data_IF_306798186926
#
_entry.id   IF_306798186926
#
_cell.length_a   1.000
_cell.length_b   1.000
_cell.length_c   1.000
_cell.angle_alpha   90.00
_cell.angle_beta   90.00
_cell.angle_gamma   90.00
#
_symmetry.space_group_name_H-M   'P 1'
#
loop_
_entity.id
_entity.type
_entity.pdbx_description
1 polymer ?
#
# COMPACT_ATOMS: atom_id res chain seq x y z
N UNK A 1 -23.86 -14.73 0.55
CA UNK A 1 -22.11 -14.13 1.53
C UNK A 1 -21.43 -14.38 0.50
N UNK A 2 -20.95 -15.20 -0.43
CA UNK A 2 -19.81 -15.91 -1.18
C UNK A 2 -19.09 -14.67 -2.27
N UNK A 3 -19.90 -13.64 -2.52
CA UNK A 3 -19.04 -12.40 -3.66
C UNK A 3 -19.47 -11.17 -2.37
N UNK A 4 -18.08 -11.33 -2.02
CA UNK A 4 -17.88 -9.92 -0.93
C UNK A 4 -17.66 -8.34 -2.21
N UNK A 5 -18.20 -8.60 -2.62
CA UNK A 5 -18.40 -7.09 -2.97
C UNK A 5 -18.28 -5.91 -2.44
N UNK A 6 -17.69 -4.73 -2.28
CA UNK A 6 -17.96 -3.53 -1.65
C UNK A 6 -18.61 -2.87 -2.63
N UNK A 7 -20.06 -2.30 -2.29
CA UNK A 7 -20.82 -1.36 -3.00
C UNK A 7 -20.42 -0.42 -2.24
N UNK A 8 -20.78 0.94 -3.08
CA UNK A 8 -20.69 1.93 -2.31
C UNK A 8 -22.02 2.19 -1.33
N UNK A 9 -23.55 1.77 -1.29
CA UNK A 9 -24.68 1.65 -0.87
C UNK A 9 -24.35 0.57 0.48
N UNK A 10 -23.32 0.00 0.63
CA UNK A 10 -22.99 -0.96 1.67
C UNK A 10 -24.39 -2.26 1.39
N UNK A 11 -25.40 -1.93 1.14
CA UNK A 11 -26.48 -2.94 1.05
C UNK A 11 -26.20 -3.73 -0.51
N UNK A 12 -24.89 -5.33 0.80
CA UNK A 12 -25.01 -5.95 -0.53
C UNK A 12 -26.06 -6.59 -0.92
N UNK A 13 -26.86 -7.16 -0.47
CA UNK A 13 -28.23 -8.40 -0.58
C UNK A 13 -29.01 -8.25 -1.69
N UNK A 14 -29.78 -6.12 -1.19
CA UNK A 14 -30.56 -6.16 -2.03
C UNK A 14 -30.25 -6.06 -3.43
N UNK A 15 -29.36 -5.49 -3.60
CA UNK A 15 -29.02 -5.23 -4.83
C UNK A 15 -28.44 -6.35 -6.09
N UNK A 16 -27.93 -7.54 -5.16
CA UNK A 16 -28.55 -9.20 -5.78
C UNK A 16 -29.41 -9.43 -6.50
N UNK A 17 -30.19 -9.12 -5.85
CA UNK A 17 -31.72 -9.86 -6.02
C UNK A 17 -32.45 -8.77 -7.66
N UNK A 18 -31.47 -7.35 -7.60
CA UNK A 18 -32.16 -6.57 -8.57
C UNK A 18 -31.42 -6.66 -9.70
N UNK A 19 -30.16 -7.19 -9.31
CA UNK A 19 -29.07 -7.76 -10.41
C UNK A 19 -29.82 -8.89 -11.19
N UNK A 20 -30.04 -9.75 -10.82
CA UNK A 20 -30.34 -10.91 -10.75
C UNK A 20 -32.21 -10.29 -11.76
N UNK A 21 -32.77 -9.49 -11.11
CA UNK A 21 -34.15 -9.14 -12.05
C UNK A 21 -33.68 -8.41 -13.42
N UNK A 22 -32.68 -7.99 -13.88
CA UNK A 22 -32.32 -7.64 -14.84
C UNK A 22 -31.42 -6.32 -15.20
N UNK A 23 -31.40 -6.05 -13.53
CA UNK A 23 -30.60 -4.58 -13.02
C UNK A 23 -29.29 -4.92 -13.42
N UNK A 24 -28.09 -3.43 -13.63
CA UNK A 24 -26.69 -4.14 -14.08
C UNK A 24 -26.46 -3.36 -12.58
N UNK A 25 -24.87 -3.82 -12.42
CA UNK A 25 -23.85 -3.28 -11.14
C UNK A 25 -22.68 -2.68 -12.22
N UNK A 26 -21.94 -1.08 -12.11
CA UNK A 26 -21.27 -1.01 -12.61
C UNK A 26 -19.91 -0.59 -11.93
N UNK A 27 -18.67 -0.62 -11.95
CA UNK A 27 -17.65 0.24 -11.55
C UNK A 27 -17.76 1.10 -10.74
N UNK A 28 -16.82 1.81 -9.88
CA UNK A 28 -16.41 2.53 -10.00
C UNK A 28 -15.63 3.63 -11.01
N UNK A 29 -14.76 2.66 -11.83
CA UNK A 29 -14.17 3.46 -12.47
C UNK A 29 -15.16 4.00 -14.09
N UNK A 30 -16.25 2.65 -14.07
CA UNK A 30 -17.04 2.82 -15.09
C UNK A 30 -17.92 4.74 -15.07
N UNK A 31 -18.65 4.58 -13.39
CA UNK A 31 -18.91 5.51 -12.35
C UNK A 31 -18.81 6.97 -12.63
N UNK A 32 -17.25 7.01 -12.76
CA UNK A 32 -16.57 8.26 -12.84
C UNK A 32 -16.65 8.60 -14.42
N UNK A 33 -16.16 7.69 -15.01
CA UNK A 33 -16.18 8.14 -16.43
C UNK A 33 -17.08 8.44 -17.13
N UNK A 34 -18.19 7.96 -17.09
CA UNK A 34 -19.24 8.10 -17.55
C UNK A 34 -20.16 8.94 -16.74
N UNK A 35 -20.17 9.77 -15.97
CA UNK A 35 -20.91 10.39 -15.13
C UNK A 35 -22.25 9.78 -14.52
N UNK A 36 -21.88 8.80 -14.25
CA UNK A 36 -23.23 7.62 -14.13
C UNK A 36 -23.06 7.82 -12.44
N UNK A 37 -24.19 7.60 -11.95
CA UNK A 37 -24.40 6.51 -10.10
C UNK A 37 -25.67 5.63 -10.09
N UNK A 38 -25.53 5.10 -8.84
CA UNK A 38 -26.72 3.94 -8.66
C UNK A 38 -27.99 4.47 -9.27
N UNK A 39 -29.19 3.92 -9.67
CA UNK A 39 -30.11 4.79 -10.33
C UNK A 39 -30.39 5.51 -11.44
N UNK A 40 -29.42 5.49 -12.27
CA UNK A 40 -29.08 6.28 -13.11
C UNK A 40 -28.99 4.90 -14.55
N UNK A 41 -29.54 5.16 -15.77
CA UNK A 41 -29.55 4.11 -16.62
C UNK A 41 -27.94 4.28 -17.72
N UNK A 42 -27.75 2.94 -17.94
CA UNK A 42 -27.17 3.10 -19.18
C UNK A 42 -27.53 2.71 -20.84
N UNK A 43 -27.34 2.94 -20.98
CA UNK A 43 -27.23 2.62 -22.91
C UNK A 43 -26.34 1.52 -23.74
N UNK A 44 -26.39 -0.11 -23.32
CA UNK A 44 -25.44 -0.69 -24.47
C UNK A 44 -25.56 -1.01 -24.99
N UNK A 45 -24.89 -1.46 -26.53
CA UNK A 45 -24.94 -1.83 -27.35
C UNK A 45 -24.90 -3.54 -27.24
N UNK A 46 -26.18 -4.21 -28.09
CA UNK A 46 -26.77 -5.64 -27.62
C UNK A 46 -26.84 -6.20 -29.43
N UNK A 47 -26.81 -7.32 -29.55
CA UNK A 47 -27.08 -7.73 -30.49
C UNK A 47 -27.99 -6.93 -31.64
N UNK A 48 -28.71 -6.99 -31.20
CA UNK A 48 -30.28 -6.49 -31.50
C UNK A 48 -30.60 -4.84 -31.58
N UNK A 49 -29.39 -4.62 -31.57
CA UNK A 49 -29.78 -2.77 -31.24
C UNK A 49 -28.89 -2.04 -29.80
N UNK A 50 -29.02 -1.31 -29.50
CA UNK A 50 -28.70 -0.28 -28.08
C UNK A 50 -30.49 -0.57 -27.52
N UNK A 51 -29.67 -0.97 -25.99
CA UNK A 51 -30.41 -1.44 -24.98
C UNK A 51 -30.06 -1.01 -23.91
N UNK A 52 -31.30 -0.26 -23.30
CA UNK A 52 -31.39 0.73 -22.14
C UNK A 52 -31.17 -0.30 -20.64
N UNK A 53 -30.60 -0.22 -19.46
CA UNK A 53 -30.28 -0.89 -18.34
C UNK A 53 -30.44 0.18 -17.28
N UNK A 54 -31.16 -0.63 -16.18
CA UNK A 54 -31.04 0.20 -14.85
C UNK A 54 -29.85 -0.21 -14.05
N UNK A 55 -29.11 0.75 -13.49
CA UNK A 55 -28.02 0.61 -12.53
C UNK A 55 -28.42 0.31 -11.56
N UNK A 56 -28.29 -0.53 -10.54
CA UNK A 56 -29.07 -0.29 -9.16
C UNK A 56 -27.48 -0.32 -8.30
N UNK A 57 -26.31 -0.52 -8.56
CA UNK A 57 -25.48 -0.02 -7.78
C UNK A 57 -24.09 0.27 -8.11
N UNK A 58 -22.82 1.13 -7.93
CA UNK A 58 -21.70 0.98 -7.82
C UNK A 58 -20.70 0.56 -7.44
N UNK A 59 -20.23 -0.50 -7.63
CA UNK A 59 -19.02 -1.32 -6.82
C UNK A 59 -17.51 -1.21 -6.89
N UNK A 60 -16.85 -1.30 -6.46
CA UNK A 60 -15.27 -1.30 -6.16
C UNK A 60 -14.86 -2.02 -6.83
N UNK A 61 -13.81 -1.90 -8.00
CA UNK A 61 -13.05 -2.52 -8.87
C UNK A 61 -11.76 -2.24 -8.87
N UNK A 62 -10.72 -3.24 -9.11
CA UNK A 62 -9.71 -2.63 -9.50
C UNK A 62 -8.94 -3.24 -10.26
N UNK A 63 -9.23 -4.26 -11.15
CA UNK A 63 -9.36 -4.71 -12.21
C UNK A 63 -9.39 -4.33 -13.87
N UNK A 64 -10.02 -3.11 -14.29
CA UNK A 64 -10.02 -2.58 -15.28
C UNK A 64 -10.46 -0.87 -15.37
N UNK A 65 -9.57 -0.84 -15.87
CA UNK A 65 -9.02 0.74 -15.75
C UNK A 65 -10.59 1.60 -16.72
N UNK A 66 -11.11 0.45 -17.53
CA UNK A 66 -11.84 1.02 -18.53
C UNK A 66 -13.05 1.58 -18.09
N UNK A 67 -13.70 0.41 -16.37
CA UNK A 67 -14.78 -0.04 -16.09
C UNK A 67 -15.45 -0.94 -16.45
N UNK A 68 -16.05 -1.46 -15.74
CA UNK A 68 -17.14 -2.83 -15.85
C UNK A 68 -18.42 -2.51 -15.84
N UNK A 69 -19.07 -3.48 -16.51
CA UNK A 69 -20.39 -3.66 -15.90
C UNK A 69 -20.74 -5.19 -16.04
N UNK A 70 -21.31 -5.35 -14.84
CA UNK A 70 -22.18 -6.94 -14.42
C UNK A 70 -23.39 -6.84 -14.35
N UNK A 71 -23.82 -7.90 -14.66
CA UNK A 71 -25.44 -8.01 -15.11
C UNK A 71 -25.62 -9.95 -14.87
N UNK A 72 -26.61 -10.37 -14.89
CA UNK A 72 -26.97 -11.69 -14.09
C UNK A 72 -27.00 -12.21 -15.74
N UNK A 73 -26.30 -13.73 -15.74
CA UNK A 73 -26.18 -14.30 -16.98
C UNK A 73 -27.47 -14.45 -17.52
N UNK A 74 -28.24 -15.05 -17.43
CA UNK A 74 -29.72 -14.93 -18.21
C UNK A 74 -29.98 -13.80 -18.74
N UNK A 75 -29.78 -12.30 -18.17
CA UNK A 75 -30.13 -11.30 -18.70
C UNK A 75 -28.68 -11.23 -20.22
N UNK A 76 -27.81 -11.41 -19.60
CA UNK A 76 -26.47 -11.52 -21.25
C UNK A 76 -26.96 -12.48 -22.14
N UNK A 77 -26.89 -13.65 -21.28
CA UNK A 77 -27.66 -14.86 -22.82
C UNK A 77 -28.69 -13.63 -23.36
N UNK A 78 -30.22 -13.09 -23.06
CA UNK A 78 -30.65 -12.61 -23.46
C UNK A 78 -30.62 -12.00 -24.78
N UNK A 79 -29.79 -10.81 -24.66
CA UNK A 79 -29.10 -10.17 -25.00
C UNK A 79 -28.43 -9.64 -26.14
N UNK A 80 -27.45 -10.70 -25.89
CA UNK A 80 -25.92 -10.67 -26.36
C UNK A 80 -26.22 -12.29 -27.06
N UNK A 81 -26.58 -13.17 -26.61
CA UNK A 81 -26.72 -15.13 -27.18
C UNK A 81 -25.05 -14.70 -27.32
N UNK A 82 -23.98 -14.97 -26.65
CA UNK A 82 -22.79 -14.84 -26.24
C UNK A 82 -22.48 -16.86 -26.87
N UNK A 83 -21.59 -17.11 -27.66
CA UNK A 83 -20.84 -18.66 -28.09
C UNK A 83 -20.38 -19.01 -27.39
N UNK A 84 -19.57 -18.82 -25.86
CA UNK A 84 -18.91 -19.44 -25.25
C UNK A 84 -18.39 -18.42 -24.12
N UNK A 85 -18.36 -19.09 -22.95
CA UNK A 85 -17.82 -18.50 -21.71
C UNK A 85 -16.21 -17.99 -21.75
N UNK A 86 -16.08 -16.71 -21.37
CA UNK A 86 -14.28 -16.45 -21.19
C UNK A 86 -13.79 -17.21 -20.01
N UNK A 87 -14.57 -17.15 -19.08
CA UNK A 87 -14.01 -17.87 -17.91
C UNK A 87 -14.86 -18.37 -16.29
N UNK A 88 -14.47 -19.27 -16.30
CA UNK A 88 -15.64 -20.13 -15.30
C UNK A 88 -14.81 -20.05 -13.67
N UNK A 89 -15.62 -19.18 -12.64
CA UNK A 89 -14.90 -19.62 -11.00
C UNK A 89 -15.47 -20.78 -10.68
N UNK A 90 -14.77 -21.56 -10.01
CA UNK A 90 -15.43 -22.85 -9.55
C UNK A 90 -15.57 -22.59 -7.44
N UNK A 91 -16.20 -22.64 -6.56
CA UNK A 91 -16.44 -22.35 -5.49
C UNK A 91 -16.15 -23.84 -5.16
N UNK A 92 -15.01 -24.01 -4.27
CA UNK A 92 -15.12 -25.54 -3.83
C UNK A 92 -15.50 -25.00 -2.26
N UNK A 93 -15.99 -26.41 -1.76
CA UNK A 93 -16.64 -26.50 0.00
C UNK A 93 -15.56 -26.52 0.94
N UNK A 94 -15.52 -25.34 1.78
CA UNK A 94 -14.17 -25.67 2.86
C UNK A 94 -13.69 -27.14 3.49
N UNK A 95 -14.11 -28.01 3.03
CA UNK A 95 -13.45 -29.31 3.08
C UNK A 95 -13.24 -30.08 2.45
N UNK A 96 -12.94 -29.34 0.97
CA UNK A 96 -12.20 -30.08 -0.21
C UNK A 96 -10.87 -29.04 -0.27
N UNK A 97 -9.75 -30.57 -0.40
CA UNK A 97 -8.47 -29.95 -0.37
C UNK A 97 -8.33 -29.24 -1.76
N UNK A 98 -8.24 -28.10 -2.06
CA UNK A 98 -7.99 -26.92 -3.37
C UNK A 98 -6.90 -27.97 -4.67
N UNK A 99 -5.53 -27.57 -3.70
CA UNK A 99 -5.07 -28.07 -4.77
C UNK A 99 -4.96 -29.97 -5.23
N UNK A 100 -5.30 -30.40 -3.96
CA UNK A 100 -5.92 -31.99 -4.56
C UNK A 100 -7.20 -32.29 -5.93
N UNK A 101 -7.60 -30.99 -5.70
CA UNK A 101 -9.00 -30.78 -6.70
C UNK A 101 -8.33 -30.07 -8.28
N UNK A 102 -7.58 -29.60 -7.69
CA UNK A 102 -6.87 -28.58 -9.04
C UNK A 102 -6.32 -29.63 -9.54
N UNK A 103 -5.31 -30.06 -8.90
CA UNK A 103 -4.80 -31.74 -9.82
C UNK A 103 -5.68 -32.21 -10.36
N UNK A 104 -6.39 -32.30 -9.89
CA UNK A 104 -7.30 -33.38 -10.59
C UNK A 104 -8.09 -33.37 -12.04
N UNK A 105 -8.79 -31.75 -11.73
CA UNK A 105 -9.48 -31.24 -13.05
C UNK A 105 -7.98 -30.81 -14.13
N UNK A 106 -7.22 -30.66 -13.90
CA UNK A 106 -6.11 -30.24 -14.74
C UNK A 106 -6.19 -31.42 -15.63
N UNK A 107 -5.36 -32.68 -14.47
CA UNK A 107 -5.70 -34.27 -15.93
C UNK A 107 -6.89 -34.49 -16.04
N UNK A 108 -7.91 -34.24 -15.85
CA UNK A 108 -8.94 -34.67 -16.52
C UNK A 108 -9.32 -33.60 -18.06
N UNK A 109 -8.83 -32.30 -17.89
CA UNK A 109 -9.17 -31.38 -18.72
C UNK A 109 -8.06 -31.30 -19.79
N UNK A 110 -6.68 -31.73 -19.80
CA UNK A 110 -5.51 -31.76 -20.24
C UNK A 110 -5.78 -32.55 -21.64
N UNK A 111 -5.85 -31.73 -22.85
CA UNK A 111 -5.75 -32.41 -23.51
C UNK A 111 -7.52 -32.39 -24.71
N UNK A 112 -8.28 -31.89 -23.89
CA UNK A 112 -9.69 -31.72 -24.29
C UNK A 112 -10.02 -30.59 -24.36
N UNK A 113 -9.76 -29.66 -23.58
CA UNK A 113 -9.61 -27.62 -23.34
C UNK A 113 -8.14 -27.29 -23.05
N UNK A 114 -7.98 -26.19 -24.27
CA UNK A 114 -7.43 -25.46 -24.01
C UNK A 114 -7.34 -24.21 -22.86
N UNK A 115 -7.84 -24.61 -21.94
CA UNK A 115 -7.88 -23.93 -20.44
C UNK A 115 -6.72 -23.83 -19.61
N UNK A 116 -6.84 -22.37 -19.04
CA UNK A 116 -5.38 -21.98 -18.01
C UNK A 116 -6.67 -22.16 -16.98
N UNK A 117 -6.31 -23.36 -15.87
CA UNK A 117 -6.71 -23.13 -14.74
C UNK A 117 -5.76 -22.88 -13.30
N UNK A 118 -6.34 -21.97 -12.59
CA UNK A 118 -5.43 -21.30 -11.65
C UNK A 118 -6.47 -21.52 -10.23
N UNK A 119 -5.65 -21.51 -8.84
CA UNK A 119 -6.31 -21.33 -7.76
C UNK A 119 -6.31 -20.25 -7.71
N UNK A 120 -7.26 -19.67 -6.71
CA UNK A 120 -7.42 -18.30 -6.28
C UNK A 120 -5.60 -17.90 -5.27
N UNK A 121 -5.67 -18.81 -4.51
CA UNK A 121 -3.80 -18.62 -4.15
C UNK A 121 -2.61 -18.20 -5.27
N UNK A 122 -2.65 -19.39 -5.79
CA UNK A 122 -1.65 -19.32 -7.57
C UNK A 122 -1.97 -18.20 -7.91
N UNK A 123 -3.13 -17.61 -8.29
CA UNK A 123 -3.41 -16.11 -8.71
C UNK A 123 -3.01 -15.04 -7.81
N UNK A 124 -3.31 -15.32 -6.83
CA UNK A 124 -2.96 -14.12 -5.31
C UNK A 124 -1.42 -13.71 -5.49
N UNK A 125 -0.51 -15.14 -5.23
CA UNK A 125 0.83 -15.12 -5.63
C UNK A 125 1.37 -14.46 -6.84
N UNK A 126 0.68 -14.71 -7.79
CA UNK A 126 1.28 -14.11 -8.90
C UNK A 126 1.26 -12.84 -9.22
N UNK A 127 0.13 -12.31 -8.89
CA UNK A 127 -0.36 -10.56 -8.74
C UNK A 127 0.50 -10.22 -7.69
N UNK A 128 0.73 -10.73 -6.30
CA UNK A 128 1.60 -10.35 -5.54
C UNK A 128 3.22 -10.19 -6.03
N UNK A 129 3.82 -10.68 -6.87
CA UNK A 129 5.19 -11.28 -7.76
C UNK A 129 5.30 -9.75 -8.50
N UNK A 130 3.99 -9.73 -9.66
CA UNK A 130 4.26 -8.47 -10.55
C UNK A 130 3.96 -7.41 -9.62
N UNK A 131 3.33 -6.68 -8.68
CA UNK A 131 3.19 -6.04 -7.83
C UNK A 131 4.82 -5.61 -7.18
N UNK A 132 5.42 -7.03 -6.80
CA UNK A 132 6.76 -6.78 -6.05
C UNK A 132 7.72 -6.21 -6.85
N UNK A 133 7.57 -7.06 -8.23
CA UNK A 133 8.70 -6.58 -9.35
C UNK A 133 8.54 -4.89 -9.59
N UNK A 134 7.52 -4.35 -9.75
CA UNK A 134 7.08 -3.30 -10.46
C UNK A 134 7.55 -2.23 -9.41
N UNK A 135 7.30 -2.82 -7.93
CA UNK A 135 7.44 -1.83 -6.70
C UNK A 135 9.05 -2.32 -6.15
N UNK A 136 9.92 -2.77 -6.99
CA UNK A 136 11.12 -3.20 -6.88
C UNK A 136 11.95 -1.89 -6.97
N UNK A 137 11.27 -0.75 -7.85
CA UNK A 137 12.60 0.28 -7.85
C UNK A 137 12.36 1.26 -6.93
N UNK A 138 10.80 0.87 -6.78
CA UNK A 138 10.68 1.99 -5.44
C UNK A 138 11.74 1.26 -3.99
N UNK A 139 11.41 0.15 -3.93
CA UNK A 139 12.31 0.22 -2.68
C UNK A 139 13.43 -0.05 -2.61
N UNK A 140 14.20 0.24 -4.16
CA UNK A 140 15.68 0.49 -4.37
C UNK A 140 15.62 1.85 -3.88
N UNK A 141 14.94 3.02 -4.18
CA UNK A 141 15.09 4.27 -4.12
C UNK A 141 14.40 4.59 -2.11
N UNK A 142 13.92 3.54 -1.97
CA UNK A 142 13.34 4.08 -0.54
C UNK A 142 14.60 3.69 0.18
N UNK A 143 16.11 2.58 -0.26
CA UNK A 143 16.96 2.31 0.56
C UNK A 143 18.10 3.38 0.06
N UNK A 144 17.90 4.08 -0.89
CA UNK A 144 18.48 4.92 -1.18
C UNK A 144 18.66 5.91 -0.39
N UNK A 145 17.04 6.67 -0.33
CA UNK A 145 16.94 7.82 0.21
C UNK A 145 17.25 7.49 1.75
N UNK A 146 16.90 6.66 2.40
CA UNK A 146 17.33 6.29 3.80
C UNK A 146 18.67 6.10 3.91
N UNK A 147 19.96 6.18 3.10
CA UNK A 147 21.06 5.82 3.32
C UNK A 147 21.44 7.69 2.92
N UNK A 148 20.99 8.16 2.29
CA UNK A 148 21.18 9.37 2.13
C UNK A 148 20.78 11.09 3.42
N UNK A 149 19.74 9.84 3.81
CA UNK A 149 19.32 10.79 5.67
C UNK A 149 19.93 10.22 6.44
N UNK A 150 20.29 8.75 6.22
CA UNK A 150 20.90 8.56 7.71
C UNK A 150 22.32 8.95 7.72
N UNK A 151 23.30 9.42 6.34
CA UNK A 151 24.62 9.97 6.40
C UNK A 151 24.19 11.34 7.04
N UNK A 152 23.21 11.81 6.48
CA UNK A 152 22.74 13.51 6.77
C UNK A 152 22.87 13.58 8.28
N UNK A 153 22.36 12.63 9.37
CA UNK A 153 21.91 13.05 10.93
C UNK A 153 23.52 12.23 10.78
N UNK A 154 24.42 11.42 10.87
CA UNK A 154 25.72 11.49 11.28
C UNK A 154 26.28 12.85 11.25
N UNK A 155 26.24 13.34 9.82
CA UNK A 155 26.85 14.87 9.36
C UNK A 155 26.58 15.68 10.55
N UNK A 156 24.83 15.80 10.96
CA UNK A 156 24.71 16.46 11.72
C UNK A 156 25.46 16.46 12.84
N UNK A 157 25.30 15.55 13.67
CA UNK A 157 25.48 14.86 14.81
C UNK A 157 27.04 15.56 15.11
N UNK A 158 27.47 15.19 13.99
CA UNK A 158 29.15 15.72 14.00
C UNK A 158 29.53 17.03 14.11
N UNK A 159 28.54 17.57 12.96
CA UNK A 159 28.77 19.07 13.21
C UNK A 159 28.26 19.81 14.46
N UNK A 160 27.32 19.53 15.68
CA UNK A 160 27.26 19.25 16.82
C UNK A 160 28.02 19.33 17.53
N UNK A 161 28.55 17.92 17.41
CA UNK A 161 29.27 17.44 18.06
C UNK A 161 31.16 18.82 18.20
N UNK A 162 31.15 19.28 17.20
CA UNK A 162 32.54 19.39 16.81
C UNK A 162 32.40 21.40 17.45
N UNK A 163 30.89 22.08 17.32
CA UNK A 163 30.28 23.38 17.63
C UNK A 163 30.43 23.17 19.03
N UNK A 164 30.43 22.28 19.60
CA UNK A 164 30.21 22.03 21.24
C UNK A 164 31.22 21.84 22.08
N UNK A 165 32.49 21.27 21.25
CA UNK A 165 33.99 20.96 21.76
C UNK A 165 34.19 21.65 23.10
N UNK A 166 33.87 22.90 23.36
CA UNK A 166 34.31 23.14 24.30
C UNK A 166 33.56 23.33 25.76
N UNK A 167 32.34 23.28 25.43
CA UNK A 167 31.31 22.77 26.45
C UNK A 167 31.41 21.58 27.12
N UNK A 168 31.95 20.43 25.98
CA UNK A 168 32.07 18.89 26.30
C UNK A 168 33.17 18.91 26.88
N UNK A 169 34.72 20.00 26.59
CA UNK A 169 35.77 20.01 27.47
C UNK A 169 35.71 20.68 28.74
N UNK A 170 34.77 20.90 29.03
CA UNK A 170 34.28 21.84 30.41
C UNK A 170 33.81 20.87 31.44
N UNK A 171 32.74 20.14 30.79
CA UNK A 171 32.16 19.17 31.74
C UNK A 171 32.86 17.70 32.01
N UNK A 172 33.88 17.55 31.17
CA UNK A 172 35.13 16.66 31.38
C UNK A 172 36.19 16.96 32.60
N UNK A 173 36.62 18.48 32.50
CA UNK A 173 37.25 18.92 33.36
C UNK A 173 36.00 19.30 34.76
N UNK A 174 35.48 19.20 34.67
CA UNK A 174 34.36 19.07 36.03
C UNK A 174 33.71 17.83 36.69
N UNK A 175 34.61 16.73 36.41
CA UNK A 175 34.68 15.24 36.65
C UNK A 175 33.52 14.33 35.50
N UNK A 176 32.71 14.78 34.71
CA UNK A 176 31.75 14.06 33.85
C UNK A 176 32.91 12.51 33.10
N UNK A 177 32.27 11.47 33.64
CA UNK A 177 32.88 10.64 32.63
C UNK A 177 32.72 10.78 31.31
N UNK A 178 33.29 9.45 30.15
CA UNK A 178 33.17 9.50 28.87
C UNK A 178 31.84 8.73 28.95
N UNK A 179 31.00 7.71 29.85
CA UNK A 179 30.52 7.16 29.52
C UNK A 179 28.61 8.11 30.07
N UNK A 180 28.99 9.06 31.35
CA UNK A 180 28.33 10.25 30.97
C UNK A 180 27.47 10.87 29.81
N UNK A 181 28.99 11.45 29.19
CA UNK A 181 29.01 12.10 28.27
C UNK A 181 27.98 11.42 26.71
N UNK A 182 28.48 10.05 26.22
CA UNK A 182 28.12 9.06 25.46
C UNK A 182 26.38 8.95 25.34
N UNK A 183 26.32 8.95 26.67
CA UNK A 183 24.38 8.76 27.27
C UNK A 183 23.88 10.07 26.90
N UNK A 184 24.48 11.14 27.33
CA UNK A 184 23.96 12.48 27.07
C UNK A 184 24.05 12.44 25.50
N UNK A 185 24.79 12.23 24.68
CA UNK A 185 24.74 12.15 23.11
C UNK A 185 23.70 11.35 22.87
N UNK A 186 23.79 10.12 23.51
CA UNK A 186 22.83 9.26 22.90
C UNK A 186 21.19 9.89 22.64
N UNK A 187 20.95 10.20 23.84
CA UNK A 187 19.72 10.96 24.11
C UNK A 187 19.34 11.99 23.48
N UNK A 188 20.19 13.13 23.14
CA UNK A 188 20.04 13.62 22.30
C UNK A 188 19.68 13.72 20.79
N UNK A 189 20.15 12.27 19.99
CA UNK A 189 20.02 12.20 19.32
C UNK A 189 18.47 11.50 19.04
N UNK A 190 18.39 10.39 19.99
CA UNK A 190 16.86 9.92 20.33
C UNK A 190 15.82 10.95 20.69
N UNK A 191 15.93 12.56 21.16
CA UNK A 191 14.86 13.46 21.06
C UNK A 191 14.94 13.98 19.40
N UNK A 192 15.94 13.86 18.80
CA UNK A 192 16.12 14.40 17.64
C UNK A 192 15.35 13.43 16.67
N UNK A 193 15.55 12.09 16.69
CA UNK A 193 14.53 11.19 15.72
C UNK A 193 13.02 11.11 16.63
N UNK A 194 12.72 10.89 17.20
CA UNK A 194 11.58 11.22 18.15
C UNK A 194 10.91 12.57 17.28
N UNK A 195 11.69 13.46 17.35
CA UNK A 195 10.77 14.67 16.76
C UNK A 195 10.48 14.74 15.34
N UNK A 196 11.50 14.49 14.65
CA UNK A 196 11.80 14.03 13.36
C UNK A 196 10.36 12.95 12.74
N UNK A 197 10.06 11.79 14.23
CA UNK A 197 9.15 10.69 13.42
C UNK A 197 7.80 11.56 13.85
N UNK A 198 7.57 12.23 14.76
CA UNK A 198 6.50 13.20 14.97
C UNK A 198 5.99 13.59 14.13
N UNK A 199 7.07 14.57 13.30
CA UNK A 199 6.60 15.31 12.06
C UNK A 199 6.70 14.60 10.74
N UNK A 200 7.61 13.58 10.53
CA UNK A 200 7.11 12.37 9.64
C UNK A 200 5.54 11.66 9.27
N UNK A 201 4.82 11.33 10.73
CA UNK A 201 3.78 10.79 10.34
C UNK A 201 2.49 11.46 9.55
N UNK A 202 2.43 12.84 10.11
CA UNK A 202 1.58 13.68 9.56
C UNK A 202 1.85 13.87 8.30
N UNK A 203 2.90 14.49 7.61
CA UNK A 203 3.50 14.78 6.19
C UNK A 203 3.49 13.50 5.54
N UNK A 204 3.90 12.31 6.10
CA UNK A 204 3.72 11.25 5.13
C UNK A 204 1.97 10.94 4.97
N UNK A 205 1.55 10.91 6.05
CA UNK A 205 0.16 10.67 5.90
C UNK A 205 -0.18 11.50 4.93
N UNK A 206 -0.30 13.00 5.13
CA UNK A 206 -0.62 13.79 3.89
C UNK A 206 -0.48 13.91 2.52
N UNK A 207 0.73 12.89 2.52
CA UNK A 207 1.71 12.73 1.05
C UNK A 207 0.73 11.72 0.44
N UNK A 208 0.77 10.52 1.48
CA UNK A 208 -0.47 9.09 0.92
C UNK A 208 -1.67 9.51 0.64
N UNK A 209 -2.59 10.71 1.39
CA UNK A 209 -3.97 11.52 0.74
C UNK A 209 -3.60 12.21 -0.58
N UNK A 210 -2.51 12.92 -0.89
CA UNK A 210 -2.64 13.55 -2.03
C UNK A 210 -2.57 12.42 -2.96
N UNK A 211 -1.89 11.32 -2.93
CA UNK A 211 -1.30 9.74 -3.28
C UNK A 211 -3.11 9.40 -3.88
N UNK A 212 -3.70 9.35 -2.89
CA UNK A 212 -4.53 7.96 -2.93
C UNK A 212 -6.18 9.08 -3.39
N UNK A 213 -6.20 10.12 -3.05
CA UNK A 213 -7.53 11.36 -3.23
C UNK A 213 -6.93 12.34 -4.86
N UNK A 214 -6.06 12.46 -5.04
CA UNK A 214 -5.53 13.35 -6.09
C UNK A 214 -4.67 12.23 -7.16
N UNK A 215 -3.60 12.13 -7.26
CA UNK A 215 -3.17 11.50 -7.91
C UNK A 215 -3.55 10.06 -8.59
N UNK A 216 -4.32 8.92 -8.06
CA UNK A 216 -4.80 7.71 -8.23
C UNK A 216 -6.25 8.15 -8.94
N UNK A 217 -6.94 8.86 -8.07
CA UNK A 217 -8.08 8.97 -9.46
C UNK A 217 -8.09 9.10 -10.49
N UNK A 218 -6.81 10.51 -10.72
CA UNK A 218 -6.68 11.36 -12.12
C UNK A 218 -6.15 10.26 -13.18
N UNK A 219 -5.43 9.29 -12.28
CA UNK A 219 -4.59 8.43 -13.34
C UNK A 219 -5.48 6.90 -13.52
N UNK A 220 -6.23 6.75 -12.88
CA UNK A 220 -7.07 5.25 -12.80
C UNK A 220 -8.32 5.52 -12.51
N UNK A 221 -8.85 6.61 -12.07
CA UNK A 221 -10.58 6.38 -11.76
C UNK A 221 -11.19 5.45 -10.97
N UNK A 222 -9.90 5.43 -9.86
CA UNK A 222 -10.73 4.35 -9.19
C UNK A 222 -10.20 5.12 -7.45
N UNK A 223 -11.00 4.79 -6.49
CA UNK A 223 -10.14 5.21 -5.30
C UNK A 223 -10.16 3.84 -4.02
N UNK A 224 -8.75 3.67 -3.28
CA UNK A 224 -8.47 3.09 -2.42
C UNK A 224 -8.71 3.69 -1.09
N UNK A 225 -9.28 2.86 -0.17
CA UNK A 225 -9.93 3.15 0.80
C UNK A 225 -8.77 3.11 1.56
N UNK A 226 -8.77 4.97 2.38
CA UNK A 226 -7.53 4.70 2.85
C UNK A 226 -7.80 4.12 4.53
N UNK A 227 -6.84 2.93 5.11
CA UNK A 227 -6.86 2.54 6.09
C UNK A 227 -6.01 3.04 7.32
N UNK A 228 -6.79 3.09 8.52
CA UNK A 228 -5.97 3.45 9.58
C UNK A 228 -4.96 2.28 10.29
N UNK A 229 -4.01 1.85 9.77
CA UNK A 229 -3.35 0.73 10.68
C UNK A 229 -2.17 1.24 11.30
N UNK A 230 -2.13 1.36 13.17
CA UNK A 230 -1.81 1.65 13.61
C UNK A 230 -0.83 1.48 14.09
N UNK A 231 -0.63 -0.40 14.01
CA UNK A 231 0.87 -0.72 13.96
C UNK A 231 1.80 -0.08 12.79
N UNK A 232 1.52 -0.02 11.62
CA UNK A 232 2.07 0.88 10.65
C UNK A 232 2.85 2.13 10.93
N UNK A 233 2.08 3.02 11.55
CA UNK A 233 2.63 4.05 12.50
C UNK A 233 3.64 4.27 13.76
N UNK A 234 3.07 3.11 14.00
CA UNK A 234 3.92 2.76 15.41
C UNK A 234 5.50 2.15 14.82
N UNK A 235 5.15 1.08 14.12
CA UNK A 235 6.58 0.93 13.31
C UNK A 235 7.68 1.90 12.66
N UNK A 236 6.65 2.83 11.85
CA UNK A 236 7.48 3.81 11.21
C UNK A 236 8.27 4.67 12.35
N UNK A 237 7.42 5.29 13.31
CA UNK A 237 7.73 5.82 14.22
C UNK A 237 9.24 5.39 15.26
N UNK A 238 9.22 4.16 15.05
CA UNK A 238 9.92 3.36 15.99
C UNK A 238 11.37 3.28 15.19
N UNK A 239 11.25 3.05 14.06
CA UNK A 239 12.26 2.87 13.12
C UNK A 239 13.16 4.04 13.03
N UNK A 240 12.25 5.27 12.93
CA UNK A 240 13.35 6.67 13.06
C UNK A 240 13.41 6.78 14.27
N UNK A 241 13.07 6.64 15.29
CA UNK A 241 13.64 6.56 16.84
C UNK A 241 14.84 5.67 16.71
N UNK A 242 14.84 4.46 16.66
CA UNK A 242 16.07 3.56 16.45
C UNK A 242 17.09 4.39 15.17
N UNK A 243 16.70 4.67 13.93
CA UNK A 243 17.45 4.69 12.93
C UNK A 243 18.46 6.07 13.53
N UNK A 244 17.78 6.87 14.17
CA UNK A 244 18.55 8.09 14.61
C UNK A 244 19.58 7.77 15.88
N UNK A 245 19.00 6.59 16.82
CA UNK A 245 20.07 6.19 17.37
C UNK A 245 20.80 5.49 17.23
N UNK A 246 21.29 4.98 16.00
CA UNK A 246 22.17 3.83 15.17
C UNK A 246 22.97 4.67 15.06
N UNK A 247 22.69 6.25 14.17
CA UNK A 247 23.28 7.10 13.69
C UNK A 247 24.59 7.59 14.89
N UNK A 248 23.78 7.96 15.81
CA UNK A 248 24.87 8.36 16.61
C UNK A 248 25.98 7.28 17.73
N UNK A 249 26.12 6.09 17.20
CA UNK A 249 26.68 5.23 17.69
C UNK A 249 28.31 5.28 16.75
N UNK A 250 28.27 6.01 15.41
CA UNK A 250 29.55 6.23 15.25
C UNK A 250 30.16 7.36 15.55
N UNK A 251 29.78 8.63 15.73
CA UNK A 251 29.83 9.87 16.51
C UNK A 251 30.35 9.46 17.45
N UNK A 252 29.62 8.69 18.77
CA UNK A 252 29.83 8.63 19.96
C UNK A 252 31.48 7.68 20.05
N UNK A 253 31.80 6.73 19.29
CA UNK A 253 33.09 6.36 18.95
C UNK A 253 33.95 7.46 19.27
N UNK A 254 33.94 8.34 18.19
CA UNK A 254 35.21 9.20 18.12
C UNK A 254 35.62 10.24 19.26
N UNK A 255 34.31 10.47 19.78
CA UNK A 255 34.37 11.46 21.40
C UNK A 255 35.79 10.87 22.21
N UNK A 256 36.04 9.44 22.10
CA UNK A 256 37.59 9.61 22.92
C UNK A 256 38.97 10.22 21.96
N UNK A 257 38.65 11.00 21.06
CA UNK A 257 39.98 11.40 20.41
C UNK A 257 39.45 13.06 20.65
N UNK A 258 38.64 13.17 21.09
CA UNK A 258 39.12 14.91 21.75
C UNK A 258 39.57 15.11 22.59
N UNK A 259 41.00 15.61 21.82
CA UNK A 259 42.06 15.98 23.45
C UNK A 259 41.36 17.27 24.18
N UNK A 260 41.34 17.13 25.69
CA UNK A 260 40.97 18.05 26.92
C UNK A 260 42.06 19.14 27.19
N UNK A 261 43.25 18.81 26.44
CA UNK A 261 44.57 19.43 26.73
C UNK A 261 44.77 20.03 25.13
N UNK A 262 43.88 20.51 24.31
CA UNK A 262 44.24 20.97 22.88
C UNK A 262 43.21 22.02 22.98
N UNK A 263 41.82 21.56 23.50
CA UNK A 263 40.55 22.31 23.49
C UNK A 263 40.80 23.46 24.15
N UNK A 264 41.51 23.68 25.42
CA UNK A 264 41.70 24.85 26.85
C UNK A 264 43.38 25.99 26.02
N UNK A 265 43.57 25.18 24.50
CA UNK A 265 44.99 25.49 24.12
C UNK A 265 45.21 25.85 23.40
N UNK A 266 44.25 26.24 22.34
CA UNK A 266 43.93 27.17 20.97
C UNK A 266 43.76 28.47 21.44
N UNK A 267 45.37 29.17 21.97
CA UNK A 267 45.32 30.63 22.19
C UNK A 267 47.08 30.48 20.78
#
# INVERSE_FOLDING_TARGET
>A
DRLRFLFESNASRDNWERVIGGDVIVSETFARRFEKSAGDTVALRTSNGAQVFQIADVFIDYSFEQGQVMMDHATYERYWAPSHANNLSIFLKPEVDAEAYLANLRRVLVGRFEVEISSNRELREEVLRIFDQTFAITNVLQVLTAMVAFIGIISAIMSLLVERTRELGILRALGMSLAQLRRMVFWESGLMGTIAGLLALPTGTALAFVLIYVINLRTFDWSIAFRWEGAAYLQTFVLAFLTSLLAAVYPLTRLKQIPIAGAIREE
#
